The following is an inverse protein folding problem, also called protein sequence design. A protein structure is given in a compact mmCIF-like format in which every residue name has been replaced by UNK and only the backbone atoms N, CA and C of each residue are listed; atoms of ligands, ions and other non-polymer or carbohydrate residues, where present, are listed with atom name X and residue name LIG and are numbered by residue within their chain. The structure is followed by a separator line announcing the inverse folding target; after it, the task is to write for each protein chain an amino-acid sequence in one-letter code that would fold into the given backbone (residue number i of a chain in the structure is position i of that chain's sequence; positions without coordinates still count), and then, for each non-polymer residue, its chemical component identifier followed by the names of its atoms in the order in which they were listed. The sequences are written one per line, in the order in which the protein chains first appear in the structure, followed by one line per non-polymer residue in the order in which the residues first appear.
data_IF_591853526603
#
_entry.id   IF_591853526603
#
_cell.length_a   1.000
_cell.length_b   1.000
_cell.length_c   1.000
_cell.angle_alpha   90.00
_cell.angle_beta   90.00
_cell.angle_gamma   90.00
#
_symmetry.space_group_name_H-M   'P 1'
#
loop_
_entity.id
_entity.type
_entity.pdbx_description
1 polymer ?
#
# COMPACT_ATOMS: atom_id res chain seq x y z
N UNK A 1 -11.66 -48.07 46.30
CA UNK A 1 -10.27 -47.31 45.93
C UNK A 1 -11.24 -46.32 44.52
N UNK A 2 -11.53 -45.06 44.78
CA UNK A 2 -12.09 -44.38 43.66
C UNK A 2 -11.13 -43.73 42.81
N UNK A 3 -10.62 -44.22 41.85
CA UNK A 3 -9.51 -43.05 41.36
C UNK A 3 -10.72 -41.88 40.30
N UNK A 4 -10.36 -40.78 40.68
CA UNK A 4 -10.60 -39.53 40.35
C UNK A 4 -9.66 -39.20 38.90
N UNK A 5 -9.99 -39.03 37.45
CA UNK A 5 -9.05 -38.73 36.40
C UNK A 5 -9.52 -37.15 36.41
N UNK A 6 -8.67 -36.66 36.59
CA UNK A 6 -8.85 -35.07 36.69
C UNK A 6 -8.25 -34.26 35.10
N UNK A 7 -9.20 -34.56 34.31
CA UNK A 7 -9.32 -33.88 32.65
C UNK A 7 -8.52 -32.55 32.49
N UNK A 8 -7.65 -32.14 32.33
CA UNK A 8 -6.30 -30.83 32.00
C UNK A 8 -7.10 -30.37 30.87
N UNK A 9 -8.47 -29.24 30.65
CA UNK A 9 -8.53 -28.72 29.23
C UNK A 9 -7.58 -27.87 29.20
N UNK A 10 -6.74 -28.09 28.27
CA UNK A 10 -5.51 -26.85 27.71
C UNK A 10 -5.99 -26.13 27.08
N UNK A 11 -6.79 -25.04 27.34
CA UNK A 11 -7.34 -23.59 26.68
C UNK A 11 -6.04 -23.11 25.41
N UNK A 12 -6.25 -23.52 24.11
CA UNK A 12 -4.90 -23.04 22.95
C UNK A 12 -5.06 -21.55 23.13
N UNK A 13 -3.80 -21.41 23.51
CA UNK A 13 -3.84 -19.20 23.40
C UNK A 13 -4.47 -19.01 21.91
N UNK A 14 -5.81 -18.22 22.13
CA UNK A 14 -6.14 -17.10 21.02
C UNK A 14 -5.08 -16.35 20.42
N UNK A 15 -5.21 -16.68 19.21
CA UNK A 15 -4.10 -15.70 18.48
C UNK A 15 -5.04 -13.99 19.07
N UNK A 16 -4.00 -13.43 19.89
CA UNK A 16 -4.14 -11.84 20.02
C UNK A 16 -3.86 -11.15 19.35
N UNK A 17 -4.83 -10.97 18.19
CA UNK A 17 -4.02 -9.78 17.25
C UNK A 17 -3.86 -8.45 17.89
N UNK A 18 -2.45 -8.58 17.64
CA UNK A 18 -1.17 -7.46 17.97
C UNK A 18 -1.91 -6.48 16.73
N UNK A 19 -2.52 -5.30 17.54
CA UNK A 19 -2.52 -4.50 16.81
C UNK A 19 -1.48 -3.63 16.66
N UNK A 20 -0.69 -4.02 15.75
CA UNK A 20 0.68 -3.57 15.55
C UNK A 20 0.15 -2.08 15.61
N UNK A 21 0.34 -1.34 16.27
CA UNK A 21 1.29 -0.07 16.01
C UNK A 21 1.72 0.16 14.74
N UNK A 22 1.61 0.24 13.83
CA UNK A 22 1.88 -0.02 12.08
C UNK A 22 2.96 0.99 12.12
N UNK A 23 4.38 0.54 12.03
CA UNK A 23 4.83 1.79 11.46
C UNK A 23 4.07 2.73 10.28
N UNK A 24 4.31 4.12 10.81
CA UNK A 24 3.38 4.89 10.29
C UNK A 24 3.64 5.43 8.70
N UNK A 25 4.88 4.55 8.10
CA UNK A 25 5.11 4.71 6.70
C UNK A 25 4.64 3.15 5.75
N UNK A 26 4.39 2.66 6.93
CA UNK A 26 3.80 1.90 6.08
C UNK A 26 2.17 1.56 5.17
N UNK A 27 1.90 1.11 4.23
CA UNK A 27 0.80 1.31 3.87
C UNK A 27 0.44 -0.45 3.34
N UNK A 28 -1.09 -0.54 4.69
CA UNK A 28 -0.97 -1.93 4.82
C UNK A 28 -1.82 -3.08 3.59
N UNK A 29 -1.97 -1.84 2.34
CA UNK A 29 -2.80 -3.05 1.05
C UNK A 29 -0.76 -2.76 0.43
N UNK A 30 -0.36 -2.18 0.76
CA UNK A 30 1.09 -2.52 0.35
C UNK A 30 1.83 -3.90 1.10
N UNK A 31 1.54 -3.69 2.56
CA UNK A 31 2.20 -4.85 3.02
C UNK A 31 1.79 -6.35 2.31
N UNK A 32 0.61 -6.18 1.99
CA UNK A 32 -0.23 -7.41 1.96
C UNK A 32 -0.03 -8.06 0.29
N UNK A 33 0.16 -6.91 -0.29
CA UNK A 33 1.05 -7.43 -1.77
C UNK A 33 2.07 -8.69 -1.23
N UNK A 34 3.43 -7.68 -0.78
CA UNK A 34 4.40 -8.13 -0.69
C UNK A 34 4.01 -9.68 0.12
N UNK A 35 3.39 -10.00 0.79
CA UNK A 35 3.01 -11.26 1.50
C UNK A 35 2.02 -12.44 0.34
N UNK A 36 1.55 -11.71 -0.30
CA UNK A 36 0.78 -12.27 -1.32
C UNK A 36 1.73 -12.81 -2.74
N UNK A 37 2.34 -11.82 -3.28
CA UNK A 37 3.93 -12.47 -3.49
C UNK A 37 4.67 -13.56 -3.13
N UNK A 38 5.37 -13.04 -2.07
CA UNK A 38 5.75 -14.27 -1.60
C UNK A 38 4.97 -15.63 -1.31
N UNK A 39 4.12 -15.94 -1.08
CA UNK A 39 3.19 -17.03 -1.20
C UNK A 39 2.79 -17.89 -2.12
N UNK A 40 2.90 -16.86 -3.23
CA UNK A 40 2.63 -17.11 -4.91
C UNK A 40 3.96 -17.63 -5.45
N UNK A 41 5.23 -16.91 -4.89
CA UNK A 41 6.66 -17.61 -5.23
C UNK A 41 6.72 -19.13 -5.03
N UNK A 42 6.43 -19.40 -3.75
CA UNK A 42 6.41 -21.15 -3.20
C UNK A 42 5.46 -21.52 -3.44
N UNK A 43 3.68 -21.29 -4.51
CA UNK A 43 2.92 -21.69 -5.05
C UNK A 43 1.73 -22.24 -3.87
N UNK A 44 1.88 -21.13 -2.82
CA UNK A 44 0.82 -21.41 -1.53
C UNK A 44 0.03 -20.34 -1.59
N UNK A 45 -0.89 -21.25 -2.55
CA UNK A 45 -2.27 -20.09 -2.93
C UNK A 45 -3.14 -20.27 -1.68
N UNK A 46 -3.19 -21.14 -0.56
CA UNK A 46 -4.23 -21.34 0.87
C UNK A 46 -4.08 -19.81 0.96
N UNK A 47 -2.31 -19.78 1.13
CA UNK A 47 -1.54 -18.28 1.99
C UNK A 47 -2.14 -17.25 1.31
N UNK A 48 -1.30 -17.25 0.07
CA UNK A 48 -1.88 -16.52 -0.51
C UNK A 48 -3.28 -15.54 -0.34
N UNK A 49 -4.04 -16.47 -0.73
CA UNK A 49 -5.94 -15.87 -0.46
C UNK A 49 -6.32 -15.27 0.78
N UNK A 50 -5.13 -16.44 1.79
CA UNK A 50 -5.86 -15.64 3.29
C UNK A 50 -5.56 -14.49 3.21
N UNK A 51 -4.49 -14.37 2.88
CA UNK A 51 -3.24 -12.79 3.28
C UNK A 51 -4.17 -11.20 2.44
N UNK A 52 -4.95 -11.79 1.49
CA UNK A 52 -5.87 -10.97 0.44
C UNK A 52 -7.30 -11.21 1.19
N UNK A 53 -7.75 -11.99 1.79
CA UNK A 53 -8.93 -12.40 2.46
C UNK A 53 -9.16 -10.66 3.38
N UNK A 54 -7.70 -10.99 4.33
CA UNK A 54 -7.32 -9.82 5.23
C UNK A 54 -8.18 -8.00 4.86
N UNK A 55 -7.59 -8.46 3.69
CA UNK A 55 -7.74 -6.16 3.13
C UNK A 55 -8.94 -6.52 2.02
N UNK A 56 -9.46 -7.59 1.48
CA UNK A 56 -10.84 -7.85 0.51
C UNK A 56 -11.35 -6.52 0.67
N UNK A 57 -12.38 -6.10 2.01
CA UNK A 57 -13.34 -5.04 2.25
C UNK A 57 -12.73 -4.27 2.00
N UNK A 58 -11.25 -3.69 2.61
CA UNK A 58 -10.84 -2.55 2.49
C UNK A 58 -10.54 -1.96 0.75
N UNK A 59 -10.44 -3.24 -0.24
CA UNK A 59 -9.76 -2.95 -1.55
C UNK A 59 -10.84 -2.29 -1.70
N UNK A 60 -12.26 -3.44 -1.56
CA UNK A 60 -13.58 -3.17 -2.20
C UNK A 60 -14.16 -1.76 -2.16
N UNK A 61 -13.87 -1.14 -0.67
CA UNK A 61 -14.02 0.22 -0.11
C UNK A 61 -13.56 1.10 -1.20
N UNK A 62 -12.10 0.89 -1.21
CA UNK A 62 -11.49 2.05 -1.66
C UNK A 62 -11.03 2.01 -3.22
N UNK A 63 -11.19 0.94 -3.71
CA UNK A 63 -10.98 0.99 -5.34
C UNK A 63 -12.31 0.21 -5.93
N UNK A 64 -13.22 -0.16 -5.56
CA UNK A 64 -14.65 -0.87 -6.35
C UNK A 64 -14.76 -1.97 -5.80
N UNK A 65 -15.78 -2.68 -5.65
CA UNK A 65 -16.34 -3.87 -6.27
C UNK A 65 -16.01 -4.62 -7.17
N UNK A 66 -15.89 -4.09 -8.41
CA UNK A 66 -15.04 -4.39 -9.60
C UNK A 66 -14.05 -4.98 -9.11
N UNK A 67 -12.92 -4.47 -8.70
CA UNK A 67 -12.13 -4.82 -8.71
C UNK A 67 -11.62 -5.95 -7.31
N UNK A 68 -12.33 -5.38 -6.31
CA UNK A 68 -12.35 -7.00 -5.27
C UNK A 68 -12.90 -8.60 -5.88
N UNK A 69 -13.92 -7.89 -7.23
CA UNK A 69 -14.51 -9.29 -7.54
C UNK A 69 -13.49 -10.13 -8.91
N UNK A 70 -13.02 -9.32 -9.73
CA UNK A 70 -12.03 -9.51 -10.14
C UNK A 70 -10.72 -10.23 -9.65
N UNK A 71 -10.00 -9.21 -8.49
CA UNK A 71 -9.05 -10.35 -8.01
C UNK A 71 -9.82 -11.58 -6.91
N UNK A 72 -11.01 -11.68 -6.88
CA UNK A 72 -11.60 -12.87 -6.16
C UNK A 72 -11.74 -14.17 -7.31
N UNK A 73 -12.09 -13.66 -8.87
CA UNK A 73 -11.74 -14.64 -9.71
C UNK A 73 -10.54 -15.11 -9.98
N UNK A 74 -9.36 -14.06 -10.06
CA UNK A 74 -8.29 -14.41 -10.39
C UNK A 74 -7.59 -15.33 -9.56
N UNK A 75 -7.64 -15.32 -7.64
CA UNK A 75 -7.58 -16.01 -7.00
C UNK A 75 -8.23 -17.85 -7.28
N UNK A 76 -9.46 -17.99 -7.41
CA UNK A 76 -10.10 -19.00 -7.71
C UNK A 76 -9.97 -19.76 -8.64
N UNK A 77 -9.25 -18.91 -10.10
CA UNK A 77 -8.75 -19.59 -11.23
C UNK A 77 -7.44 -19.90 -11.15
N UNK A 78 -6.53 -19.63 -10.14
CA UNK A 78 -5.29 -19.66 -9.69
C UNK A 78 -4.38 -18.95 -10.57
N UNK A 79 -4.53 -18.04 -11.41
CA UNK A 79 -3.94 -17.22 -12.59
C UNK A 79 -2.79 -16.22 -11.47
N UNK A 80 -1.69 -16.55 -11.47
CA UNK A 80 -0.37 -16.16 -10.57
C UNK A 80 -0.46 -14.75 -11.30
N UNK A 81 -0.53 -15.10 -12.84
CA UNK A 81 -0.08 -13.71 -13.46
C UNK A 81 -1.32 -12.61 -13.02
N UNK A 82 -2.39 -12.68 -13.31
CA UNK A 82 -3.62 -11.95 -12.89
C UNK A 82 -3.75 -11.58 -12.04
N UNK A 83 -3.72 -12.13 -10.62
CA UNK A 83 -3.36 -11.86 -9.31
C UNK A 83 -2.31 -10.40 -8.82
N UNK A 84 -0.89 -10.88 -9.25
CA UNK A 84 0.05 -9.79 -9.67
C UNK A 84 -0.43 -8.73 -10.57
N UNK A 85 -0.99 -8.45 -11.13
CA UNK A 85 -1.12 -7.47 -12.54
C UNK A 85 -1.80 -6.89 -11.48
N UNK A 86 -2.98 -7.65 -11.21
CA UNK A 86 -4.55 -6.36 -10.65
C UNK A 86 -4.26 -5.99 -9.49
N UNK A 87 -3.03 -6.81 -8.73
CA UNK A 87 -2.84 -6.07 -7.79
C UNK A 87 -1.82 -5.06 -7.17
N UNK A 88 -1.10 -4.98 -8.31
CA UNK A 88 -0.35 -3.70 -8.61
C UNK A 88 -0.90 -3.09 -9.18
N UNK A 89 -2.08 -2.87 -9.70
CA UNK A 89 -2.61 -1.72 -10.41
C UNK A 89 -3.28 -1.23 -9.10
N UNK A 90 -3.93 -1.71 -7.97
CA UNK A 90 -4.49 -1.40 -7.42
C UNK A 90 -3.50 -0.66 -5.93
N UNK A 91 -2.07 -1.08 -6.31
CA UNK A 91 -1.08 0.02 -5.56
C UNK A 91 -0.62 1.24 -6.41
N UNK A 92 -0.56 1.34 -7.64
CA UNK A 92 -0.48 2.52 -8.39
C UNK A 92 -2.10 3.23 -8.02
N UNK A 93 -3.55 2.65 -8.07
CA UNK A 93 -4.50 3.44 -7.55
C UNK A 93 -4.26 4.30 -6.65
N UNK A 94 -3.73 2.98 -5.06
CA UNK A 94 -3.73 3.84 -4.10
C UNK A 94 -2.60 4.53 -4.05
N UNK A 95 -1.47 4.84 -4.55
CA UNK A 95 -0.73 5.79 -4.91
C UNK A 95 -1.25 7.38 -5.13
N UNK A 96 -2.06 6.95 -6.06
CA UNK A 96 -3.15 8.30 -6.92
C UNK A 96 -3.74 9.17 -5.47
N UNK A 97 -4.57 7.98 -4.95
CA UNK A 97 -5.40 8.00 -3.79
C UNK A 97 -4.90 8.72 -2.68
N UNK A 98 -3.26 8.24 -2.13
CA UNK A 98 -2.41 9.20 -1.08
C UNK A 98 -2.10 10.12 -1.75
N UNK A 99 -2.12 10.67 -3.00
CA UNK A 99 -1.31 11.91 -3.31
C UNK A 99 -2.37 12.72 -3.13
N UNK A 100 -3.57 12.36 -3.60
CA UNK A 100 -5.29 13.19 -3.42
C UNK A 100 -5.26 13.93 -2.15
N UNK A 101 -5.43 12.80 -1.46
CA UNK A 101 -5.51 13.23 0.13
C UNK A 101 -4.39 13.76 0.41
N UNK A 102 -3.27 13.60 0.67
CA UNK A 102 -2.35 14.47 0.67
C UNK A 102 -2.65 16.08 0.73
N UNK A 103 -2.87 16.11 -0.56
CA UNK A 103 -3.59 17.34 -1.29
C UNK A 103 -4.88 18.22 -0.03
N UNK A 104 -5.57 17.52 -0.56
CA UNK A 104 -7.16 17.86 0.40
C UNK A 104 -6.66 18.00 1.79
N UNK A 105 -5.55 17.69 2.34
CA UNK A 105 -5.10 17.97 3.72
C UNK A 105 -3.48 18.96 3.74
N UNK A 106 -3.47 19.61 2.85
CA UNK A 106 -1.66 19.83 2.44
C UNK A 106 -1.36 21.13 3.34
N UNK A 107 -2.72 21.75 4.00
CA UNK A 107 -2.68 22.72 4.70
C UNK A 107 -2.24 22.43 6.33
N UNK A 108 -2.55 20.85 7.01
CA UNK A 108 -2.10 20.51 7.69
C UNK A 108 -0.61 19.52 7.65
N UNK A 109 0.45 19.80 7.70
CA UNK A 109 1.65 19.69 7.53
C UNK A 109 1.59 17.90 7.87
N UNK A 110 1.08 17.98 9.01
CA UNK A 110 1.56 16.13 9.84
C UNK A 110 0.62 15.19 9.09
N UNK A 111 -0.50 15.63 8.39
CA UNK A 111 -1.32 14.72 7.70
C UNK A 111 -0.52 14.69 6.51
N UNK A 112 -0.62 16.00 6.19
CA UNK A 112 -0.11 15.61 4.56
C UNK A 112 1.03 15.10 4.37
N UNK A 113 1.88 15.19 5.19
CA UNK A 113 3.31 14.29 5.64
C UNK A 113 2.80 13.02 5.80
N UNK A 114 2.47 12.64 6.45
CA UNK A 114 1.73 11.28 6.77
C UNK A 114 1.62 10.39 5.52
N UNK A 115 0.33 11.42 4.89
CA UNK A 115 0.01 10.47 3.72
C UNK A 115 0.76 10.20 2.49
N UNK A 116 1.82 11.33 1.94
CA UNK A 116 3.15 11.08 1.30
C UNK A 116 3.96 10.37 1.72
N UNK A 117 4.52 10.16 2.91
CA UNK A 117 4.80 8.62 3.23
C UNK A 117 4.46 7.65 3.26
N UNK A 118 3.21 7.27 3.13
CA UNK A 118 2.50 6.44 3.13
C UNK A 118 2.69 5.63 1.42
N UNK A 119 2.44 6.87 0.66
CA UNK A 119 2.25 7.27 -0.98
C UNK A 119 4.01 6.15 -1.29
N UNK A 120 5.20 6.75 -0.46
CA UNK A 120 6.27 6.55 -0.65
C UNK A 120 6.45 4.86 -0.17
N UNK A 121 6.35 4.73 1.07
CA UNK A 121 6.16 3.07 1.06
C UNK A 121 5.33 2.25 0.22
N UNK A 122 3.76 2.37 -0.34
CA UNK A 122 3.92 2.07 -1.83
C UNK A 122 4.61 1.94 -3.21
N UNK A 123 5.32 3.01 -3.29
CA UNK A 123 6.10 3.17 -4.18
C UNK A 123 7.18 2.27 -3.96
N UNK A 124 7.89 2.18 -3.00
CA UNK A 124 9.13 0.90 -2.27
C UNK A 124 8.90 -0.22 -2.60
N UNK A 125 7.03 -0.90 -2.27
CA UNK A 125 6.77 -2.23 -2.43
C UNK A 125 7.14 -2.22 -4.00
N UNK A 126 6.43 -1.74 -4.64
CA UNK A 126 7.16 -1.49 -6.20
C UNK A 126 7.95 -1.33 -6.87
N UNK A 127 8.87 -1.01 -6.07
CA UNK A 127 10.42 -0.75 -6.84
C UNK A 127 10.92 -2.18 -7.75
N UNK A 128 11.19 -3.66 -6.82
CA UNK A 128 11.37 -4.55 -6.91
C UNK A 128 10.74 -4.86 -8.83
N UNK A 129 9.82 -4.51 -9.52
CA UNK A 129 9.15 -4.55 -10.40
C UNK A 129 9.81 -3.40 -10.88
N UNK A 130 9.15 -2.38 -10.89
CA UNK A 130 9.91 -0.69 -11.25
C UNK A 130 11.39 -1.16 -11.79
N UNK A 131 12.07 -1.72 -11.10
CA UNK A 131 13.88 -1.98 -11.60
C UNK A 131 13.81 -2.63 -12.58
N UNK A 132 13.30 -3.09 -12.54
CA UNK A 132 13.60 -4.12 -13.94
C UNK A 132 12.76 -3.84 -15.21
N UNK A 133 11.62 -2.46 -15.19
CA UNK A 133 11.02 -1.91 -16.27
C UNK A 133 11.53 -0.74 -16.71
N UNK A 134 11.97 -0.04 -15.88
CA UNK A 134 12.05 1.68 -15.91
C UNK A 134 13.55 2.22 -14.74
N UNK A 135 14.24 1.33 -14.58
CA UNK A 135 15.78 1.26 -13.70
C UNK A 135 16.28 2.71 -14.57
N UNK A 136 16.78 3.39 -15.30
CA UNK A 136 16.50 4.90 -15.06
C UNK A 136 15.87 5.91 -14.65
N UNK A 137 15.06 5.74 -14.67
CA UNK A 137 13.75 6.49 -14.15
C UNK A 137 13.52 6.20 -12.47
N UNK A 138 13.91 5.51 -11.85
CA UNK A 138 13.53 5.52 -10.41
C UNK A 138 14.16 6.56 -9.57
N UNK A 139 15.00 7.08 -10.33
CA UNK A 139 15.99 8.03 -9.19
C UNK A 139 15.43 9.30 -9.34
N UNK A 140 14.77 9.87 -10.47
CA UNK A 140 13.64 10.49 -11.13
C UNK A 140 12.31 10.61 -10.44
N UNK A 141 11.67 9.47 -9.89
CA UNK A 141 10.74 8.95 -9.30
C UNK A 141 11.21 9.85 -7.80
N UNK A 142 11.82 9.09 -6.81
CA UNK A 142 12.65 9.54 -5.83
C UNK A 142 12.53 11.07 -5.93
N UNK A 143 13.67 11.15 -6.79
CA UNK A 143 13.74 13.25 -6.33
C UNK A 143 12.20 13.99 -6.74
N UNK A 144 10.81 13.22 -7.27
CA UNK A 144 9.95 14.47 -7.29
C UNK A 144 9.54 13.80 -5.99
N UNK A 145 9.35 12.99 -5.28
CA UNK A 145 8.86 12.49 -3.87
C UNK A 145 9.47 13.68 -3.15
N UNK A 146 10.79 13.51 -3.08
CA UNK A 146 11.89 14.49 -2.19
C UNK A 146 10.89 16.09 -2.40
N UNK A 147 10.66 15.99 -3.77
CA UNK A 147 9.96 17.63 -4.07
C UNK A 147 8.94 17.46 -3.45
N UNK A 148 7.92 16.73 -3.83
CA UNK A 148 6.66 16.91 -3.03
C UNK A 148 6.74 17.05 -1.61
N UNK A 149 7.73 16.31 -1.05
CA UNK A 149 7.98 16.86 0.27
C UNK A 149 8.21 18.20 0.46
N UNK A 150 9.43 18.90 -0.14
CA UNK A 150 9.48 19.81 0.50
C UNK A 150 8.13 21.26 -0.12
N UNK A 151 7.72 20.48 -0.75
CA UNK A 151 6.40 21.45 -1.05
C UNK A 151 5.52 21.74 -0.12
N UNK A 152 5.11 20.69 0.87
CA UNK A 152 4.64 20.84 2.10
C UNK A 152 4.72 21.95 2.84
N UNK A 153 5.78 22.51 2.34
CA UNK A 153 6.26 23.72 3.47
C UNK A 153 7.09 23.67 4.80
N UNK A 154 6.66 23.68 5.78
CA UNK A 154 7.31 23.96 7.29
C UNK A 154 6.94 24.46 7.83
N UNK A 155 5.99 23.80 9.01
CA UNK A 155 5.52 24.73 10.07
C UNK A 155 6.57 25.52 11.07
N UNK A 156 7.04 25.65 11.21
CA UNK A 156 8.74 26.02 11.79
C UNK A 156 8.48 25.61 13.34
N UNK A 157 9.65 25.62 14.17
CA UNK A 157 9.67 25.59 15.26
C UNK A 157 9.21 26.99 16.03
N UNK A 158 8.05 27.21 16.64
CA UNK A 158 7.32 28.35 17.22
C UNK A 158 7.07 29.31 15.72
N UNK A 159 7.12 28.91 14.88
CA UNK A 159 6.95 29.90 13.50
C UNK A 159 8.10 30.84 13.20
N UNK A 160 9.31 30.29 13.49
CA UNK A 160 10.46 30.15 13.29
C UNK A 160 10.88 29.26 12.02
N UNK A 161 11.43 30.00 10.99
CA UNK A 161 11.93 29.12 9.90
C UNK A 161 10.28 28.70 8.92
N UNK A 162 9.59 29.14 9.50
CA UNK A 162 8.17 28.81 8.61
C UNK A 162 8.04 28.90 7.30
N UNK A 163 8.01 27.90 6.10
CA UNK A 163 8.05 27.89 4.94
C UNK A 163 6.42 27.82 4.32
N UNK A 164 6.05 28.92 3.88
CA UNK A 164 4.79 28.14 3.10
C UNK A 164 4.29 26.75 2.34
N UNK A 165 3.52 26.30 2.17
CA UNK A 165 2.91 25.55 1.38
C UNK A 165 3.24 25.95 -0.06
N UNK A 166 3.55 25.04 -1.23
CA UNK A 166 3.60 25.19 -2.57
C UNK A 166 2.56 24.58 -2.90
N UNK A 167 1.40 24.37 -3.65
CA UNK A 167 0.12 23.02 -4.09
C UNK A 167 0.65 22.84 -5.64
N UNK A 168 0.91 24.23 -6.39
CA UNK A 168 1.42 23.82 -7.45
C UNK A 168 2.73 23.22 -7.28
N UNK A 169 3.83 23.51 -6.89
CA UNK A 169 4.86 22.49 -6.72
C UNK A 169 4.23 20.70 -6.59
N UNK A 170 3.36 20.84 -5.34
CA UNK A 170 3.06 19.37 -4.93
C UNK A 170 2.60 18.82 -6.22
N UNK A 171 1.43 19.21 -6.66
CA UNK A 171 0.95 18.62 -8.61
C UNK A 171 1.68 18.42 -9.13
N UNK A 172 2.20 19.07 -9.34
CA UNK A 172 3.86 19.51 -10.40
C UNK A 172 4.34 17.85 -10.46
N UNK A 173 4.83 17.71 -8.98
CA UNK A 173 5.43 16.30 -8.52
C UNK A 173 4.88 15.34 -8.68
N UNK A 174 4.06 15.08 -7.83
CA UNK A 174 3.11 13.97 -7.59
C UNK A 174 2.37 13.68 -9.15
N UNK A 175 1.90 14.59 -9.89
CA UNK A 175 1.64 14.36 -11.21
C UNK A 175 2.56 13.90 -11.97
N UNK A 176 3.73 13.70 -11.76
CA UNK A 176 4.66 13.84 -12.55
C UNK A 176 4.84 11.97 -12.34
N UNK A 177 5.32 11.74 -10.88
CA UNK A 177 5.39 10.20 -10.46
C UNK A 177 4.22 9.68 -11.15
N UNK A 178 2.55 10.14 -10.78
CA UNK A 178 1.27 9.33 -11.33
C UNK A 178 2.16 8.90 -13.11
N UNK A 179 2.25 9.98 -13.91
CA UNK A 179 2.28 10.31 -15.24
C UNK A 179 3.42 8.86 -15.58
N UNK A 180 4.58 9.06 -15.24
CA UNK A 180 5.80 7.63 -15.48
C UNK A 180 5.15 6.48 -14.98
N UNK A 181 4.32 6.71 -14.02
CA UNK A 181 4.17 5.07 -13.71
C UNK A 181 2.53 4.21 -14.37
N UNK A 182 1.99 5.14 -14.92
CA UNK A 182 0.83 5.14 -15.70
C UNK A 182 0.51 3.99 -16.31
N UNK A 183 1.72 3.73 -17.64
CA UNK A 183 1.54 3.01 -18.70
C UNK A 183 2.19 1.48 -18.00
N UNK A 184 2.54 1.36 -17.32
CA UNK A 184 3.39 -0.21 -16.21
C UNK A 184 2.14 -0.75 -15.70
N UNK A 185 0.95 0.09 -15.63
CA UNK A 185 0.21 -1.10 -14.84
C UNK A 185 -1.28 -0.87 -15.18
N UNK A 186 -1.40 -2.07 -15.81
CA UNK A 186 -2.22 -2.36 -16.59
C UNK A 186 -3.70 -3.44 -15.79
N UNK A 187 -5.01 -2.87 -15.73
CA UNK A 187 -6.05 -3.61 -15.22
C UNK A 187 -6.86 -4.35 -16.62
N UNK A 188 -7.05 -5.79 -15.67
CA UNK A 188 -7.34 -6.66 -16.54
C UNK A 188 -8.75 -7.04 -15.83
N UNK A 189 -9.60 -6.81 -16.05
CA UNK A 189 -11.05 -7.10 -15.65
C UNK A 189 -11.88 -9.20 -16.05
N UNK A 190 -12.42 -9.59 -14.88
CA UNK A 190 -12.30 -11.15 -14.58
C UNK A 190 -13.38 -11.30 -15.94
#
# INVERSE_FOLDING_TARGET
MVVLAASFIVAAPSPAGAYSYGDPDKEDVAETYKLIEAELAENDWDAALAAYQVRRAEIESHFGKDVALTLDANFRDKNKALVLQNYRYILYMNLDRRFTYAEQNINNYAQASLLLAKAKGTFDVLKPYLEIRIPNQIQEIRDHFDKAYESLGNPGLFNLGKKPVDVEAYRRHTSAILTTLKPLFAYTPA
#
